data_IF_012897125196
#
_entry.id   IF_012897125196
#
_cell.length_a   1.000
_cell.length_b   1.000
_cell.length_c   1.000
_cell.angle_alpha   90.00
_cell.angle_beta   90.00
_cell.angle_gamma   90.00
#
_symmetry.space_group_name_H-M   'P 1'
#
loop_
_entity.id
_entity.type
_entity.pdbx_description
1 polymer ?
#
# COMPACT_ATOMS: atom_id res chain seq x y z
N UNK A 1 -1.45 -20.25 -5.18
CA UNK A 1 -3.05 -20.14 -4.84
C UNK A 1 -2.93 -20.44 -2.95
N UNK A 2 -3.38 -19.87 -2.20
CA UNK A 2 -3.02 -19.86 -0.73
C UNK A 2 -3.96 -20.93 -0.47
N UNK A 3 -3.65 -22.07 0.15
CA UNK A 3 -3.55 -23.34 0.54
C UNK A 3 -4.78 -22.82 2.38
N UNK A 4 -6.29 -22.57 1.99
CA UNK A 4 -7.13 -22.39 3.47
C UNK A 4 -7.14 -23.61 4.28
N UNK A 5 -7.12 -24.53 3.87
CA UNK A 5 -7.28 -25.98 4.72
C UNK A 5 -5.73 -26.25 5.36
N UNK A 6 -4.60 -25.87 5.63
CA UNK A 6 -3.91 -26.53 6.23
C UNK A 6 -3.73 -25.05 7.42
N UNK A 7 -3.75 -26.15 8.45
CA UNK A 7 -3.45 -25.48 9.57
C UNK A 7 -4.05 -24.40 10.51
N UNK A 8 -5.11 -24.86 11.23
CA UNK A 8 -5.34 -24.24 11.88
C UNK A 8 -5.76 -25.03 13.56
N UNK A 9 -4.43 -24.59 14.08
CA UNK A 9 -4.39 -24.72 15.52
C UNK A 9 -3.20 -24.52 16.01
N UNK A 10 -3.59 -22.52 16.12
CA UNK A 10 -2.40 -21.58 17.25
C UNK A 10 -3.26 -20.92 17.70
N UNK A 11 -2.85 -20.36 18.82
CA UNK A 11 -3.72 -19.97 20.01
C UNK A 11 -3.96 -17.96 19.10
N UNK A 12 -4.68 -18.17 18.28
CA UNK A 12 -5.55 -17.39 16.65
C UNK A 12 -5.93 -16.22 17.59
N UNK A 13 -6.55 -15.92 18.89
CA UNK A 13 -7.15 -14.79 19.38
C UNK A 13 -5.71 -13.70 19.72
N UNK A 14 -4.78 -14.30 20.12
CA UNK A 14 -3.33 -13.67 20.54
C UNK A 14 -2.76 -13.36 19.22
N UNK A 15 -2.70 -14.04 18.68
CA UNK A 15 -1.90 -13.67 17.09
C UNK A 15 -2.91 -12.55 16.55
N UNK A 16 -3.67 -12.62 16.11
CA UNK A 16 -5.00 -11.47 15.64
C UNK A 16 -5.08 -10.23 16.52
N UNK A 17 -4.41 -10.39 17.80
CA UNK A 17 -4.61 -9.29 19.04
C UNK A 17 -3.41 -8.64 18.44
N UNK A 18 -2.32 -9.40 18.30
CA UNK A 18 -1.04 -8.74 18.11
C UNK A 18 -0.73 -7.87 16.64
N UNK A 19 -1.04 -8.75 15.73
CA UNK A 19 -1.03 -8.09 14.60
C UNK A 19 -2.06 -6.40 14.08
N UNK A 20 -3.39 -7.01 14.81
CA UNK A 20 -4.04 -5.87 15.23
C UNK A 20 -3.52 -4.09 15.96
N UNK A 21 -2.88 -4.45 16.76
CA UNK A 21 -2.07 -3.95 17.70
C UNK A 21 -0.85 -3.22 17.02
N UNK A 22 0.06 -3.98 16.32
CA UNK A 22 0.87 -3.75 15.31
C UNK A 22 0.33 -3.13 14.03
N UNK A 23 -0.56 -3.08 13.80
CA UNK A 23 -1.12 -2.27 12.93
C UNK A 23 -1.65 -0.80 13.20
N UNK A 24 -2.21 -0.72 14.29
CA UNK A 24 -2.96 0.90 15.44
C UNK A 24 -0.93 1.58 15.43
N UNK A 25 -0.34 0.49 16.20
CA UNK A 25 0.86 1.66 16.17
C UNK A 25 1.69 2.21 15.06
N UNK A 26 1.62 1.30 13.87
CA UNK A 26 2.22 2.27 12.60
C UNK A 26 1.26 2.74 12.22
N UNK A 27 -0.19 2.74 12.07
CA UNK A 27 -1.02 3.53 11.87
C UNK A 27 -1.04 5.17 12.81
N UNK A 28 -0.72 4.98 13.98
CA UNK A 28 -0.57 6.18 14.99
C UNK A 28 0.60 6.80 14.90
N UNK A 29 1.95 6.55 14.17
CA UNK A 29 3.00 6.93 13.96
C UNK A 29 3.19 7.80 12.48
N UNK A 30 3.51 9.49 12.32
CA UNK A 30 3.53 9.61 11.47
C UNK A 30 4.28 9.19 10.19
N UNK A 31 3.11 8.80 9.31
CA UNK A 31 3.35 8.12 8.29
C UNK A 31 3.96 9.35 6.93
N UNK A 32 4.61 9.16 6.21
CA UNK A 32 5.01 9.93 4.97
C UNK A 32 5.15 8.93 3.62
N UNK A 33 4.99 9.63 2.64
CA UNK A 33 4.80 9.43 1.08
C UNK A 33 6.05 10.00 0.34
N UNK A 34 6.79 9.22 -0.21
CA UNK A 34 7.73 9.68 -0.91
C UNK A 34 7.18 9.63 -2.72
N UNK A 35 6.75 11.10 -3.49
CA UNK A 35 6.41 11.16 -4.69
C UNK A 35 7.24 11.56 -5.57
N UNK A 36 6.94 11.30 -6.66
CA UNK A 36 7.81 12.11 -7.76
C UNK A 36 7.48 11.80 -9.23
N UNK A 37 7.83 12.34 -10.58
CA UNK A 37 8.47 11.44 -11.45
C UNK A 37 9.25 10.00 -11.72
N UNK A 38 9.06 9.09 -11.99
CA UNK A 38 10.06 8.57 -11.84
C UNK A 38 11.22 9.16 -12.43
N UNK A 39 12.85 8.44 -12.06
CA UNK A 39 13.53 8.84 -12.33
C UNK A 39 14.35 10.16 -11.46
N UNK A 40 13.36 10.46 -10.92
CA UNK A 40 14.02 11.87 -9.79
C UNK A 40 14.97 12.05 -8.92
N UNK A 41 15.05 10.69 -8.39
CA UNK A 41 16.28 10.50 -7.84
C UNK A 41 15.80 9.62 -6.40
N UNK A 42 14.29 9.50 -6.46
CA UNK A 42 13.54 9.17 -5.24
C UNK A 42 14.08 7.90 -4.54
N UNK A 43 14.68 7.19 -4.79
CA UNK A 43 15.48 5.69 -4.42
C UNK A 43 16.97 6.12 -3.46
N UNK A 44 17.63 7.22 -3.58
CA UNK A 44 18.21 8.10 -3.47
C UNK A 44 17.85 8.36 -1.69
N UNK A 45 16.51 9.98 -2.03
CA UNK A 45 16.22 10.08 -0.66
C UNK A 45 15.33 9.30 0.22
N UNK A 46 15.13 7.87 -0.70
CA UNK A 46 14.51 6.31 0.33
C UNK A 46 15.40 6.34 1.21
N UNK A 47 17.28 5.84 0.78
CA UNK A 47 17.98 5.65 1.50
C UNK A 47 18.90 6.47 2.27
N UNK A 48 18.45 7.95 2.20
CA UNK A 48 18.74 8.72 3.04
C UNK A 48 18.13 9.27 4.31
N UNK A 49 16.79 9.22 3.93
CA UNK A 49 15.53 8.74 4.64
C UNK A 49 15.69 7.39 5.88
N UNK A 50 16.17 6.94 5.15
CA UNK A 50 15.99 4.97 5.88
C UNK A 50 17.48 5.19 6.75
N UNK A 51 18.59 5.99 6.76
CA UNK A 51 19.71 5.60 7.35
C UNK A 51 19.68 6.85 8.53
N UNK A 52 18.30 7.15 8.56
CA UNK A 52 18.09 8.14 10.22
C UNK A 52 17.44 7.01 11.33
N UNK A 53 17.86 7.12 11.98
CA UNK A 53 17.70 6.28 13.63
C UNK A 53 16.18 5.94 13.80
N UNK A 54 15.82 7.24 13.64
CA UNK A 54 14.51 7.16 13.75
C UNK A 54 13.45 7.23 12.94
N UNK A 55 14.16 6.83 11.76
CA UNK A 55 13.00 6.65 10.35
C UNK A 55 13.15 5.20 9.78
N UNK A 56 12.04 4.42 9.37
CA UNK A 56 12.28 3.64 8.17
C UNK A 56 11.44 3.96 7.32
N UNK A 57 12.04 3.78 5.91
CA UNK A 57 11.49 4.40 4.59
C UNK A 57 11.71 3.01 3.73
N UNK A 58 10.69 2.29 3.28
CA UNK A 58 11.42 1.10 2.64
C UNK A 58 10.36 0.82 1.35
N UNK A 59 10.76 0.20 0.51
CA UNK A 59 9.86 0.00 -0.81
C UNK A 59 9.33 0.44 -1.56
N UNK A 60 8.50 -0.12 -2.73
CA UNK A 60 7.51 0.69 -3.66
C UNK A 60 5.97 -0.14 -2.59
N UNK A 61 5.55 -0.10 -1.86
CA UNK A 61 3.96 -0.07 -1.56
C UNK A 61 3.10 -0.49 -2.52
N UNK A 62 3.18 0.68 -3.55
CA UNK A 62 2.07 1.30 -4.41
C UNK A 62 0.71 0.97 -3.74
N UNK A 63 0.43 1.39 -2.97
CA UNK A 63 -1.03 1.31 -2.13
C UNK A 63 -2.09 1.47 -2.77
N UNK A 64 -1.97 2.55 -3.84
CA UNK A 64 -2.93 3.31 -4.21
C UNK A 64 -3.32 2.87 -6.24
N UNK A 65 -2.02 2.44 -6.52
CA UNK A 65 -1.64 2.40 -7.95
C UNK A 65 -2.31 0.52 -8.38
N UNK A 66 -1.79 0.21 -7.26
CA UNK A 66 -2.06 -1.06 -7.16
C UNK A 66 -3.09 -2.28 -6.44
N UNK A 67 -2.71 -2.40 -5.11
CA UNK A 67 -3.52 -2.38 -3.97
C UNK A 67 -4.82 -2.07 -3.80
N UNK A 68 -5.13 -0.87 -3.82
CA UNK A 68 -6.38 -0.57 -3.92
C UNK A 68 -7.59 -0.97 -5.35
N UNK A 69 -6.67 -0.67 -5.95
CA UNK A 69 -6.94 -1.56 -7.39
C UNK A 69 -7.49 -2.98 -7.02
N UNK A 70 -6.75 -3.76 -6.93
CA UNK A 70 -7.01 -5.39 -6.68
C UNK A 70 -8.02 -5.57 -5.40
N UNK A 71 -7.99 -5.10 -4.04
CA UNK A 71 -9.27 -5.14 -3.45
C UNK A 71 -10.48 -4.42 -3.70
N UNK A 72 -10.47 -3.32 -4.67
CA UNK A 72 -11.48 -2.62 -4.97
C UNK A 72 -12.25 -3.44 -6.30
N UNK A 73 -11.65 -3.77 -6.49
CA UNK A 73 -12.04 -5.15 -8.10
C UNK A 73 -12.70 -6.44 -7.38
N UNK A 74 -12.11 -7.00 -6.33
CA UNK A 74 -12.70 -8.59 -5.53
C UNK A 74 -14.11 -8.10 -4.86
N UNK A 75 -13.78 -7.07 -4.02
CA UNK A 75 -14.57 -6.50 -3.52
C UNK A 75 -16.11 -6.09 -3.97
N UNK A 76 -15.92 -5.26 -5.02
CA UNK A 76 -17.42 -5.18 -5.92
C UNK A 76 -17.55 -6.35 -6.30
N UNK A 77 -16.50 -7.17 -7.13
CA UNK A 77 -17.23 -8.39 -7.58
C UNK A 77 -18.07 -9.31 -6.52
N UNK A 78 -17.65 -9.42 -5.10
CA UNK A 78 -18.69 -10.06 -3.96
C UNK A 78 -19.65 -9.26 -3.89
N UNK A 79 -19.67 -8.00 -3.65
CA UNK A 79 -21.20 -7.27 -3.91
C UNK A 79 -22.01 -7.36 -4.87
N UNK A 80 -21.47 -7.57 -5.72
CA UNK A 80 -22.51 -7.57 -6.67
C UNK A 80 -22.93 -9.72 -6.81
N UNK A 81 -22.35 -9.99 -6.56
CA UNK A 81 -23.49 -11.48 -5.90
C UNK A 81 -23.92 -11.22 -5.51
N UNK A 82 -23.59 -11.03 -3.89
CA UNK A 82 -24.92 -10.91 -2.91
C UNK A 82 -25.83 -9.44 -3.38
N UNK A 83 -25.66 -8.67 -4.01
CA UNK A 83 -26.89 -8.10 -4.66
C UNK A 83 -27.84 -9.01 -5.51
N UNK A 84 -27.02 -9.93 -6.26
CA UNK A 84 -27.87 -10.76 -7.10
C UNK A 84 -28.40 -11.78 -6.12
N UNK A 85 -27.94 -11.97 -4.97
CA UNK A 85 -28.71 -12.97 -4.36
C UNK A 85 -29.84 -12.58 -3.51
N UNK A 86 -29.95 -11.10 -2.95
CA UNK A 86 -30.30 -10.14 -2.61
C UNK A 86 -31.82 -9.99 -3.30
N UNK A 87 -31.82 -9.58 -4.55
CA UNK A 87 -32.49 -9.33 -5.70
C UNK A 87 -33.56 -10.90 -6.04
N UNK A 88 -32.64 -11.80 -5.72
CA UNK A 88 -33.35 -13.33 -6.88
C UNK A 88 -34.02 -14.08 -5.57
N UNK A 89 -32.91 -14.03 -4.31
CA UNK A 89 -33.58 -15.01 -3.64
C UNK A 89 -34.16 -14.63 -2.17
N UNK A 90 -34.11 -13.21 -2.14
CA UNK A 90 -33.91 -12.75 -0.55
C UNK A 90 -35.00 -11.16 -0.72
N UNK A 91 -35.88 -10.97 -1.68
CA UNK A 91 -36.76 -9.55 -2.57
C UNK A 91 -37.24 -9.41 -1.54
N UNK A 92 -38.06 -10.27 -0.58
CA UNK A 92 -39.18 -10.30 0.32
C UNK A 92 -38.36 -9.69 1.83
N UNK A 93 -37.12 -9.65 1.84
CA UNK A 93 -36.48 -9.69 3.41
C UNK A 93 -35.48 -8.88 3.55
N UNK A 94 -35.03 -8.24 4.60
CA UNK A 94 -33.64 -7.51 4.77
C UNK A 94 -32.20 -8.48 4.33
N UNK A 95 -31.85 -8.09 2.98
CA UNK A 95 -30.93 -9.08 2.21
C UNK A 95 -29.63 -8.48 3.25
N UNK A 96 -28.44 -9.64 2.74
CA UNK A 96 -26.99 -9.10 3.39
C UNK A 96 -26.45 -8.10 2.57
N UNK A 97 -25.87 -7.06 3.83
CA UNK A 97 -25.22 -5.65 3.46
C UNK A 97 -23.68 -6.18 1.92
N UNK A 98 -23.65 -5.03 1.53
CA UNK A 98 -22.27 -5.27 1.04
C UNK A 98 -21.78 -4.25 1.19
N UNK A 99 -20.30 -3.94 0.49
CA UNK A 99 -19.35 -3.21 0.44
C UNK A 99 -19.36 -1.80 0.18
N UNK A 100 -19.20 -0.85 0.80
CA UNK A 100 -18.79 0.42 -0.05
C UNK A 100 -17.87 0.96 0.00
N UNK A 101 -17.68 2.12 -0.51
CA UNK A 101 -16.39 3.17 -0.73
C UNK A 101 -15.95 3.78 0.76
N UNK A 102 -16.73 3.52 2.16
CA UNK A 102 -15.52 3.26 2.80
C UNK A 102 -15.27 2.52 3.80
N UNK A 103 -15.78 1.28 3.62
CA UNK A 103 -15.26 -0.24 3.95
C UNK A 103 -13.56 -0.31 3.05
N UNK A 104 -14.12 -0.47 1.51
CA UNK A 104 -12.74 -0.09 1.08
C UNK A 104 -11.60 0.90 1.19
N UNK A 105 -11.81 2.04 1.83
CA UNK A 105 -11.00 3.20 1.94
C UNK A 105 -10.25 2.60 3.54
N UNK A 106 -11.02 1.88 4.61
CA UNK A 106 -10.69 0.97 5.36
C UNK A 106 -9.68 -0.30 5.37
N UNK A 107 -9.97 -0.80 4.37
CA UNK A 107 -9.57 -1.91 4.19
C UNK A 107 -8.10 -1.86 3.52
N UNK A 108 -7.93 -1.04 2.58
CA UNK A 108 -6.60 -0.42 1.90
C UNK A 108 -5.69 0.13 3.28
N UNK A 109 -6.38 1.03 4.24
CA UNK A 109 -5.63 1.39 5.18
C UNK A 109 -4.76 0.88 5.93
N UNK A 110 -5.89 -0.79 6.86
CA UNK A 110 -5.46 -2.04 7.36
C UNK A 110 -4.27 -2.64 6.66
N UNK A 111 -4.58 -2.98 5.26
CA UNK A 111 -3.60 -3.59 4.70
C UNK A 111 -1.98 -3.03 4.38
N UNK A 112 -2.35 -1.55 4.26
CA UNK A 112 -1.50 -1.08 4.05
C UNK A 112 -0.55 -1.31 5.57
N UNK A 113 -0.89 -0.88 6.76
CA UNK A 113 -0.68 -0.54 8.14
C UNK A 113 0.13 -2.08 8.23
N UNK A 114 -0.90 -2.97 7.90
CA UNK A 114 -0.06 -4.78 7.82
C UNK A 114 1.07 -4.62 7.20
N UNK A 115 1.23 -4.33 5.69
CA UNK A 115 2.34 -4.51 5.63
C UNK A 115 3.91 -3.80 5.80
N UNK A 116 3.32 -1.90 6.24
CA UNK A 116 4.21 -1.45 6.93
C UNK A 116 4.82 -2.10 8.42
N UNK A 117 3.80 -2.90 9.31
CA UNK A 117 4.27 -3.34 10.50
C UNK A 117 4.90 -4.55 10.28
N UNK A 118 5.55 -5.13 9.05
CA UNK A 118 6.39 -6.06 8.79
C UNK A 118 8.01 -5.45 9.22
N UNK A 119 8.01 -4.25 8.64
CA UNK A 119 9.52 -3.59 8.77
C UNK A 119 9.34 -4.53 10.29
N UNK A 120 11.26 -4.10 10.49
CA UNK A 120 11.78 -4.03 11.85
C UNK A 120 11.70 -2.48 12.52
N UNK A 121 10.61 -2.48 13.21
CA UNK A 121 10.19 -1.28 13.48
C UNK A 121 10.68 -0.89 15.36
N UNK A 122 11.56 -0.38 15.49
CA UNK A 122 12.08 -0.06 16.76
C UNK A 122 11.20 0.67 17.60
N UNK A 123 11.11 1.04 18.87
CA UNK A 123 10.49 2.08 19.76
C UNK A 123 10.94 3.41 19.22
N UNK A 124 12.37 3.50 18.79
CA UNK A 124 12.79 5.04 18.69
C UNK A 124 12.13 5.21 17.25
N UNK A 125 11.85 4.66 16.39
CA UNK A 125 11.18 5.11 15.09
C UNK A 125 10.05 5.56 15.31
N UNK A 126 9.85 6.95 15.23
CA UNK A 126 8.97 8.36 15.37
C UNK A 126 8.30 8.39 13.76
N UNK A 127 8.53 7.91 12.62
CA UNK A 127 8.18 7.97 11.36
C UNK A 127 8.51 6.76 10.36
N UNK A 128 7.65 6.58 9.40
CA UNK A 128 7.55 5.31 8.94
C UNK A 128 7.03 5.48 7.19
N UNK A 129 7.45 5.43 6.08
CA UNK A 129 7.68 5.87 5.04
C UNK A 129 7.71 5.05 4.03
N UNK A 130 6.70 5.39 2.92
CA UNK A 130 6.62 4.57 1.34
C UNK A 130 7.09 5.61 0.67
N UNK A 131 7.77 5.16 -0.49
CA UNK A 131 8.17 4.92 -2.10
C UNK A 131 8.13 4.61 -2.63
N UNK A 132 7.04 5.08 -3.64
CA UNK A 132 6.38 5.24 -5.02
C UNK A 132 6.82 6.49 -5.50
N UNK A 133 7.44 6.60 -6.74
CA UNK A 133 7.27 7.84 -7.65
C UNK A 133 6.22 8.08 -7.85
N UNK A 134 5.71 7.22 -8.63
CA UNK A 134 4.21 7.19 -9.28
C UNK A 134 3.24 7.76 -7.89
N UNK A 135 3.33 7.53 -6.73
CA UNK A 135 2.26 8.39 -6.24
C UNK A 135 1.94 9.61 -5.71
N UNK A 136 2.82 10.68 -6.88
CA UNK A 136 2.35 12.00 -7.21
C UNK A 136 1.49 12.22 -8.09
N UNK A 137 1.05 10.97 -8.69
CA UNK A 137 -0.55 10.67 -9.86
C UNK A 137 -1.83 10.64 -8.48
N UNK A 138 -1.39 10.41 -7.64
CA UNK A 138 -2.53 9.93 -6.79
C UNK A 138 -2.48 10.73 -5.32
N UNK A 139 -2.15 11.66 -5.45
CA UNK A 139 -1.90 12.75 -3.76
C UNK A 139 -3.00 12.75 -3.34
N UNK A 140 -4.06 13.11 -3.80
CA UNK A 140 -5.01 13.40 -3.39
C UNK A 140 -6.16 12.05 -2.69
N UNK A 141 -5.97 11.07 -3.51
CA UNK A 141 -6.12 9.34 -2.68
C UNK A 141 -5.44 9.39 -1.61
N UNK A 142 -4.30 9.35 -2.09
CA UNK A 142 -3.42 9.10 -0.44
C UNK A 142 -3.79 10.05 0.63
N UNK A 143 -3.76 10.99 0.39
CA UNK A 143 -4.48 12.43 1.36
C UNK A 143 -5.58 11.84 1.98
N UNK A 144 -6.56 11.46 1.21
CA UNK A 144 -7.90 10.95 1.32
C UNK A 144 -7.90 9.67 2.80
N UNK A 145 -6.72 8.56 2.65
CA UNK A 145 -6.62 7.71 2.95
C UNK A 145 -5.69 7.89 4.67
N UNK A 146 -4.78 8.61 4.40
CA UNK A 146 -4.04 8.92 5.18
C UNK A 146 -4.09 10.58 5.85
N UNK A 147 -5.13 10.96 6.40
CA UNK A 147 -5.05 12.68 6.03
C UNK A 147 -3.78 13.02 7.10
N UNK A 148 -3.33 13.00 7.78
CA UNK A 148 -2.18 13.01 8.66
C UNK A 148 -0.79 12.63 7.96
N UNK A 149 -0.95 12.16 6.92
CA UNK A 149 0.52 11.74 6.23
C UNK A 149 1.44 12.75 6.05
N UNK A 150 2.67 12.95 5.49
CA UNK A 150 3.41 13.64 5.09
C UNK A 150 3.87 13.49 3.53
N UNK A 151 3.78 14.44 2.95
CA UNK A 151 4.76 13.90 1.47
C UNK A 151 6.11 14.82 1.04
N UNK A 152 7.12 13.76 0.96
CA UNK A 152 8.13 14.06 0.30
C UNK A 152 8.08 14.57 -1.15
N UNK A 153 7.63 15.57 -2.13
CA UNK A 153 7.88 15.51 -3.57
C UNK A 153 8.80 15.70 -4.13
N UNK A 154 9.66 15.26 -5.00
CA UNK A 154 10.82 15.11 -5.67
C UNK A 154 10.82 16.19 -6.85
N UNK A 155 11.62 17.25 -7.21
CA UNK A 155 11.05 17.56 -8.64
C UNK A 155 12.71 17.60 -9.13
N UNK A 156 13.30 17.14 -10.60
CA UNK A 156 14.25 17.30 -11.03
C UNK A 156 13.75 17.52 -12.40
N UNK A 157 14.85 18.01 -13.09
CA UNK A 157 15.27 18.61 -14.58
C UNK A 157 14.37 17.08 -14.71
N UNK A 158 14.25 17.68 -16.74
CA UNK A 158 12.98 17.06 -17.40
C UNK A 158 14.37 16.24 -18.11
N UNK A 159 15.31 16.99 -18.35
CA UNK A 159 16.26 16.15 -19.21
C UNK A 159 16.93 15.34 -18.48
N UNK A 160 17.10 15.27 -17.37
CA UNK A 160 18.13 14.44 -16.26
C UNK A 160 17.30 13.30 -16.40
N UNK A 161 15.91 13.21 -15.98
CA UNK A 161 14.80 12.37 -16.17
C UNK A 161 14.98 11.25 -17.52
N UNK A 162 15.07 12.32 -18.90
CA UNK A 162 14.40 11.87 -20.10
C UNK A 162 16.18 10.76 -20.32
N UNK A 163 17.40 11.26 -19.65
CA UNK A 163 18.44 10.58 -19.88
C UNK A 163 18.84 9.41 -19.18
N UNK A 164 18.62 9.85 -17.91
CA UNK A 164 18.30 8.43 -16.69
C UNK A 164 17.25 7.39 -17.02
N UNK A 165 16.30 7.88 -17.73
CA UNK A 165 15.30 6.62 -18.27
C UNK A 165 16.14 6.12 -19.56
N UNK A 166 16.57 6.62 -20.32
CA UNK A 166 17.15 5.90 -21.41
C UNK A 166 18.12 4.77 -20.97
N UNK A 167 19.08 5.11 -20.38
CA UNK A 167 19.98 4.45 -20.09
C UNK A 167 19.16 3.58 -19.06
N UNK A 168 18.34 3.53 -18.11
CA UNK A 168 17.59 2.31 -17.65
C UNK A 168 17.10 1.70 -18.64
N UNK A 169 16.50 1.86 -19.54
CA UNK A 169 15.99 1.10 -20.44
C UNK A 169 16.80 0.28 -21.00
N UNK A 170 17.65 0.51 -21.64
CA UNK A 170 19.05 0.18 -22.60
C UNK A 170 19.59 -1.25 -21.54
N UNK A 171 19.99 -0.55 -19.67
CA UNK A 171 20.00 -1.60 -19.10
C UNK A 171 19.47 -3.32 -18.97
N UNK A 172 17.84 -3.20 -19.18
CA UNK A 172 16.78 -3.95 -19.12
C UNK A 172 16.87 -4.63 -20.43
N UNK A 173 17.00 -4.20 -21.71
CA UNK A 173 17.16 -4.72 -22.75
C UNK A 173 18.55 -5.57 -23.10
N UNK A 174 19.13 -5.14 -22.27
CA UNK A 174 20.82 -6.25 -22.64
C UNK A 174 20.69 -6.81 -21.74
N UNK A 175 19.73 -7.03 -20.65
CA UNK A 175 19.52 -8.29 -19.92
C UNK A 175 18.01 -9.07 -20.44
N UNK A 176 17.27 -8.55 -21.20
CA UNK A 176 16.51 -9.73 -21.78
C UNK A 176 17.07 -10.63 -22.80
N UNK A 177 18.35 -10.05 -23.51
CA UNK A 177 19.19 -10.96 -24.30
C UNK A 177 19.76 -11.97 -23.81
N UNK A 178 20.43 -12.41 -22.91
CA UNK A 178 21.09 -13.09 -22.04
C UNK A 178 20.24 -14.21 -21.58
N UNK A 179 19.56 -14.44 -21.64
CA UNK A 179 18.09 -15.94 -21.33
C UNK A 179 17.90 -16.27 -22.37
#
# INVERSE_FOLDING_TARGET
PIDWHSQIHVNEDAMFQEVNRNVEDILSRQLFFIAATEKSGTTWMQLMLDGHPEIVCRGEGQFVSKLAGSLGGGLKEYSSFIEGLNKNVFAETDGFPTFDRDDLSHLIRMSAGLLLSKYDITENVRAVGEKTPGNVRYLQALLSLFPNAKFVLMVRDIRDIIVSGHVHLKRQHGKAGEE
#
